data_IF_113822711267
#
_entry.id   IF_113822711267
#
_cell.length_a   1.000
_cell.length_b   1.000
_cell.length_c   1.000
_cell.angle_alpha   90.00
_cell.angle_beta   90.00
_cell.angle_gamma   90.00
#
_symmetry.space_group_name_H-M   'P 1'
#
loop_
_entity.id
_entity.type
_entity.pdbx_description
1 polymer ?
#
# COMPACT_ATOMS: atom_id res chain seq x y z
N UNK A 1 -4.08 -8.81 2.95
CA UNK A 1 -3.41 -7.53 3.07
C UNK A 1 -3.49 -7.21 4.83
N UNK A 2 -4.94 -7.44 5.31
CA UNK A 2 -4.87 -7.51 6.79
C UNK A 2 -4.11 -7.57 7.59
N UNK A 3 -3.14 -8.94 7.01
CA UNK A 3 -2.50 -9.90 8.44
C UNK A 3 -0.85 -8.85 8.35
N UNK A 4 -0.83 -8.01 7.74
CA UNK A 4 0.24 -7.42 7.28
C UNK A 4 -0.34 -6.10 8.84
N UNK A 5 0.73 -5.83 9.69
CA UNK A 5 0.61 -4.85 10.43
C UNK A 5 1.20 -3.30 10.12
N UNK A 6 2.00 -3.02 9.14
CA UNK A 6 2.22 -2.45 8.57
C UNK A 6 1.05 -1.16 7.62
N UNK A 7 0.53 -2.52 7.31
CA UNK A 7 -1.34 -1.95 6.74
C UNK A 7 -2.28 -1.03 7.75
N UNK A 8 -2.61 0.11 7.25
CA UNK A 8 -3.13 0.99 7.70
C UNK A 8 -4.27 1.35 7.17
N UNK A 9 -4.49 1.15 6.13
CA UNK A 9 -5.79 1.32 5.81
C UNK A 9 -5.99 0.36 4.69
N UNK A 10 -7.14 -0.83 3.79
CA UNK A 10 -7.31 -1.12 2.69
C UNK A 10 -8.74 -0.86 2.11
N UNK A 11 -8.75 -0.45 0.60
CA UNK A 11 -9.94 -0.24 0.31
C UNK A 11 -10.10 -1.05 -1.04
N UNK A 12 -10.93 -1.78 -1.85
CA UNK A 12 -11.51 -2.10 -3.22
C UNK A 12 -12.17 -0.73 -3.75
N UNK A 13 -11.17 -0.78 -5.21
CA UNK A 13 -12.15 0.16 -5.78
C UNK A 13 -12.36 0.33 -7.04
N UNK A 14 -13.39 0.84 -7.70
CA UNK A 14 -13.94 -0.03 -9.11
C UNK A 14 -13.12 1.35 -10.29
N UNK A 15 -12.34 1.09 -10.40
CA UNK A 15 -11.24 1.94 -11.44
C UNK A 15 -9.42 1.36 -11.85
N UNK A 16 -8.57 1.54 -11.93
CA UNK A 16 -7.97 1.74 -12.61
C UNK A 16 -7.01 0.58 -11.51
N UNK A 17 -6.80 0.55 -10.43
CA UNK A 17 -6.60 -0.16 -9.34
C UNK A 17 -7.38 -0.93 -8.55
N UNK A 18 -7.59 -2.53 -8.20
CA UNK A 18 -8.58 -3.46 -8.05
C UNK A 18 -8.41 -2.77 -6.18
N UNK A 19 -7.69 -2.74 -5.78
CA UNK A 19 -7.40 -2.53 -4.77
C UNK A 19 -6.08 -1.42 -4.00
N UNK A 20 -6.28 -0.63 -3.24
CA UNK A 20 -5.36 0.60 -2.96
C UNK A 20 -5.28 0.28 -1.21
N UNK A 21 -3.71 0.41 -0.80
CA UNK A 21 -3.62 0.32 0.69
C UNK A 21 -2.84 1.59 1.03
N UNK A 22 -2.82 2.22 2.27
CA UNK A 22 -1.96 2.76 2.92
C UNK A 22 -0.50 1.35 3.86
N UNK A 23 0.50 1.79 3.59
CA UNK A 23 1.09 1.55 4.47
C UNK A 23 2.27 2.02 5.02
N UNK A 24 2.65 1.96 6.10
CA UNK A 24 3.73 2.62 7.03
C UNK A 24 4.68 1.96 7.16
N UNK A 25 6.07 2.57 6.85
CA UNK A 25 7.68 2.02 6.68
C UNK A 25 8.56 2.97 6.84
N UNK A 26 9.29 2.64 7.18
CA UNK A 26 10.61 3.74 7.87
C UNK A 26 11.10 4.37 6.69
N UNK A 27 11.29 4.11 5.24
CA UNK A 27 12.06 4.44 4.29
C UNK A 27 12.30 3.58 2.80
N UNK A 28 11.94 4.32 1.80
CA UNK A 28 12.19 3.93 0.56
C UNK A 28 12.60 2.69 0.37
N UNK A 29 13.08 2.10 1.41
CA UNK A 29 14.36 0.70 1.01
C UNK A 29 13.70 -0.46 1.78
N UNK A 30 13.22 -0.25 2.80
CA UNK A 30 11.85 -1.00 3.52
C UNK A 30 10.50 -0.86 2.76
N UNK A 31 10.43 0.02 1.68
CA UNK A 31 8.79 -0.08 0.90
C UNK A 31 9.01 -1.14 -0.61
N UNK A 32 10.44 -0.89 -0.73
CA UNK A 32 10.99 -1.98 -2.26
C UNK A 32 10.99 -3.09 -1.46
N UNK A 33 11.27 -3.58 -0.08
CA UNK A 33 11.51 -5.19 0.34
C UNK A 33 10.28 -5.37 0.55
N UNK A 34 9.59 -4.75 1.04
CA UNK A 34 7.89 -5.08 1.24
C UNK A 34 7.31 -5.70 0.11
N UNK A 35 7.43 -4.54 -1.01
CA UNK A 35 6.64 -5.06 -2.00
C UNK A 35 7.08 -6.28 -2.76
N UNK A 36 8.85 -6.47 -3.10
CA UNK A 36 8.85 -7.64 -3.96
C UNK A 36 8.70 -9.15 -2.70
N UNK A 37 9.19 -8.74 -1.54
CA UNK A 37 9.14 -9.85 -0.75
C UNK A 37 7.63 -10.25 -0.75
N UNK A 38 6.79 -9.38 0.36
CA UNK A 38 5.58 -9.54 0.92
C UNK A 38 4.43 -9.52 -0.72
N UNK A 39 4.14 -8.54 -0.65
CA UNK A 39 2.78 -7.63 -1.53
C UNK A 39 2.84 -8.62 -3.19
N UNK A 40 4.46 -8.53 -3.95
CA UNK A 40 4.39 -9.47 -5.20
C UNK A 40 4.53 -10.53 -5.39
N UNK A 41 4.65 -10.88 -3.74
CA UNK A 41 4.71 -13.25 -4.02
C UNK A 41 3.43 -13.31 -3.39
N UNK A 42 1.81 -12.35 -3.11
CA UNK A 42 0.60 -12.67 -3.66
C UNK A 42 -0.27 -13.54 -4.15
N UNK A 43 -0.76 -14.67 -4.20
CA UNK A 43 -1.36 -15.09 -5.26
C UNK A 43 -2.27 -13.81 -6.23
N UNK A 44 -2.28 -14.27 -7.15
CA UNK A 44 -3.10 -13.02 -8.34
C UNK A 44 -2.36 -11.59 -8.16
N UNK A 45 -2.03 -11.22 -7.97
CA UNK A 45 -1.18 -9.94 -8.04
C UNK A 45 -0.17 -9.99 -9.20
N UNK A 46 -1.04 -8.73 -10.35
CA UNK A 46 -0.19 -8.67 -11.53
C UNK A 46 0.52 -7.69 -11.37
N UNK A 47 0.30 -6.71 -11.00
CA UNK A 47 0.81 -5.36 -10.46
C UNK A 47 0.77 -4.47 -9.27
N UNK A 48 2.00 -3.97 -8.76
CA UNK A 48 1.93 -3.08 -7.81
C UNK A 48 2.47 -1.14 -8.15
N UNK A 49 1.64 -0.26 -7.74
CA UNK A 49 2.03 1.06 -8.39
C UNK A 49 2.21 1.64 -7.01
N UNK A 50 3.78 1.74 -6.22
CA UNK A 50 3.62 2.46 -4.75
C UNK A 50 3.95 3.65 -5.49
N UNK A 51 3.01 5.15 -4.55
CA UNK A 51 3.48 6.46 -4.11
C UNK A 51 3.54 6.64 -2.90
N UNK A 52 4.75 7.33 -3.06
CA UNK A 52 5.27 8.08 -1.37
C UNK A 52 4.26 9.65 -1.23
N UNK A 53 3.59 9.43 -0.10
CA UNK A 53 2.74 10.53 0.42
C UNK A 53 3.79 10.98 1.21
N UNK A 54 4.29 12.44 0.76
CA UNK A 54 5.37 13.68 1.46
C UNK A 54 4.57 14.45 2.56
N UNK A 55 3.09 14.91 2.08
CA UNK A 55 2.49 15.23 3.16
C UNK A 55 0.56 15.55 3.14
N UNK A 56 0.35 15.48 4.06
CA UNK A 56 -1.52 15.07 3.94
C UNK A 56 -2.05 17.13 4.14
N UNK A 57 -2.25 17.38 3.04
CA UNK A 57 -2.85 18.91 3.38
C UNK A 57 -4.20 18.36 3.94
N UNK A 58 -4.95 17.79 4.13
CA UNK A 58 -6.05 17.49 4.67
C UNK A 58 -6.35 16.29 5.35
N UNK A 59 -6.29 15.83 6.31
CA UNK A 59 -6.44 14.52 7.19
C UNK A 59 -8.00 14.60 7.35
N UNK A 60 -8.15 12.84 7.38
CA UNK A 60 -10.03 12.55 7.23
C UNK A 60 -10.94 13.69 8.12
N UNK A 61 -11.84 14.20 7.32
CA UNK A 61 -13.36 14.86 8.05
C UNK A 61 -13.42 13.60 8.66
N UNK A 62 -13.71 14.09 10.44
CA UNK A 62 -14.25 12.98 11.27
C UNK A 62 -15.97 13.19 10.99
#
# INVERSE_FOLDING_TARGET
>A
MTEFSEVKFVATSTGDHMIMTEIWLKDGRELGKFIAEKIGRLEGVQRVCPAVIMEKLKDSCG
#
